data_IF_595201632059
#
_entry.id   IF_595201632059
#
_cell.length_a   1.000
_cell.length_b   1.000
_cell.length_c   1.000
_cell.angle_alpha   90.00
_cell.angle_beta   90.00
_cell.angle_gamma   90.00
#
_symmetry.space_group_name_H-M   'P 1'
#
loop_
_entity.id
_entity.type
_entity.pdbx_description
1 polymer ?
#
# COMPACT_ATOMS: atom_id res chain seq x y z
N UNK A 1 0.89 -6.49 1.58
CA UNK A 1 1.29 -5.59 0.63
C UNK A 1 1.34 -5.66 -0.75
N UNK A 2 0.69 -7.30 -1.30
CA UNK A 2 0.38 -7.32 -2.64
C UNK A 2 -1.17 -6.39 -2.20
N UNK A 3 -2.18 -6.65 -1.68
CA UNK A 3 -3.57 -5.61 -1.86
C UNK A 3 -3.20 -3.91 -2.18
N UNK A 4 -2.09 -3.81 -1.37
CA UNK A 4 -1.64 -2.38 -1.33
C UNK A 4 -0.79 -1.87 -2.58
N UNK A 5 -0.04 -2.19 -2.65
CA UNK A 5 0.49 -2.58 -4.37
C UNK A 5 -0.21 -2.68 -5.38
N UNK A 6 -1.44 -3.67 -5.27
CA UNK A 6 -2.78 -3.54 -6.72
C UNK A 6 -3.03 -2.12 -6.52
N UNK A 7 -3.92 -1.47 -4.95
CA UNK A 7 -4.65 -0.19 -5.50
C UNK A 7 -3.47 0.57 -6.08
N UNK A 8 -2.03 0.94 -5.60
CA UNK A 8 -1.54 1.62 -5.91
C UNK A 8 -0.62 1.40 -7.51
N UNK A 9 -0.75 0.99 -7.90
CA UNK A 9 -1.12 -0.04 -9.71
C UNK A 9 -2.34 0.57 -10.62
N UNK A 10 -3.25 0.56 -9.98
CA UNK A 10 -4.59 1.12 -10.70
C UNK A 10 -5.40 2.15 -10.07
N UNK A 11 -4.32 3.09 -9.29
CA UNK A 11 -4.58 4.72 -9.31
C UNK A 11 -3.63 4.98 -10.43
N UNK A 12 -2.57 4.12 -10.58
CA UNK A 12 -1.33 5.05 -11.31
C UNK A 12 -1.44 5.46 -12.77
N UNK A 13 -2.68 4.28 -12.80
CA UNK A 13 -3.45 4.37 -14.20
C UNK A 13 -4.66 5.20 -14.82
N UNK A 14 -4.80 6.00 -13.57
CA UNK A 14 -6.39 6.91 -13.69
C UNK A 14 -5.68 7.90 -14.79
N UNK A 15 -4.67 8.65 -14.88
CA UNK A 15 -5.00 9.48 -16.54
C UNK A 15 -4.93 9.34 -17.36
N UNK A 16 -4.39 7.96 -17.73
CA UNK A 16 -5.34 7.44 -18.82
C UNK A 16 -6.85 6.81 -18.81
N UNK A 17 -7.17 6.33 -17.84
CA UNK A 17 -8.49 5.73 -17.46
C UNK A 17 -9.43 7.33 -18.02
N UNK A 18 -9.06 8.49 -17.91
CA UNK A 18 -9.55 9.84 -17.90
C UNK A 18 -9.74 10.05 -19.21
N UNK A 19 -8.36 9.62 -19.74
CA UNK A 19 -7.92 9.93 -21.32
C UNK A 19 -8.89 9.15 -22.46
N UNK A 20 -9.26 7.83 -21.77
CA UNK A 20 -9.96 6.88 -22.49
C UNK A 20 -11.22 6.89 -22.10
N UNK A 21 -11.91 7.88 -21.05
CA UNK A 21 -13.09 7.58 -20.76
C UNK A 21 -13.69 6.60 -19.72
N UNK A 22 -13.35 5.56 -19.47
CA UNK A 22 -12.85 4.43 -18.42
C UNK A 22 -13.31 4.53 -17.52
N UNK A 23 -13.96 5.84 -16.69
CA UNK A 23 -13.96 6.48 -15.44
C UNK A 23 -14.90 5.62 -14.72
N UNK A 24 -15.97 5.11 -15.60
CA UNK A 24 -16.93 4.72 -14.88
C UNK A 24 -16.56 3.12 -14.26
N UNK A 25 -16.32 2.31 -15.47
CA UNK A 25 -15.34 1.06 -14.66
C UNK A 25 -14.13 1.00 -13.64
N UNK A 26 -13.15 1.95 -13.76
CA UNK A 26 -12.08 2.24 -12.70
C UNK A 26 -13.13 2.74 -11.66
N UNK A 27 -14.08 3.55 -11.35
CA UNK A 27 -14.98 3.68 -10.23
C UNK A 27 -15.42 2.63 -9.31
N UNK A 28 -16.09 1.83 -10.29
CA UNK A 28 -17.31 0.48 -9.75
C UNK A 28 -15.96 -0.43 -9.25
N UNK A 29 -14.87 -1.00 -10.22
CA UNK A 29 -14.09 -1.90 -9.95
C UNK A 29 -13.02 -1.19 -8.64
N UNK A 30 -12.38 -0.44 -8.45
CA UNK A 30 -12.12 0.41 -7.11
C UNK A 30 -12.34 0.26 -6.34
N UNK A 31 -13.73 0.59 -5.89
CA UNK A 31 -14.70 0.71 -5.28
C UNK A 31 -15.05 -0.96 -4.24
N UNK A 32 -15.11 -1.59 -5.39
CA UNK A 32 -15.49 -3.31 -5.09
C UNK A 32 -14.09 -3.58 -4.44
N UNK A 33 -13.12 -3.41 -5.14
CA UNK A 33 -11.67 -3.35 -4.47
C UNK A 33 -11.38 -3.02 -3.51
N UNK A 34 -11.30 -2.20 -3.27
CA UNK A 34 -11.35 -1.61 -1.88
C UNK A 34 -12.57 -1.95 -0.46
N UNK A 35 -13.72 -2.58 -1.28
CA UNK A 35 -14.59 -3.18 -0.12
C UNK A 35 -13.82 -4.34 -0.03
N UNK A 36 -13.50 -5.29 -0.96
CA UNK A 36 -12.78 -7.20 -1.06
C UNK A 36 -11.36 -6.77 0.07
N UNK A 37 -10.83 -5.42 -0.29
CA UNK A 37 -9.28 -4.96 0.76
C UNK A 37 -9.05 -4.94 2.15
N UNK A 38 -10.96 -4.50 2.27
CA UNK A 38 -11.29 -4.30 3.87
C UNK A 38 -11.60 -5.50 4.60
N UNK A 39 -12.70 -5.88 3.61
CA UNK A 39 -13.13 -7.42 4.15
C UNK A 39 -11.71 -8.52 4.44
N UNK A 40 -11.45 -8.48 3.80
CA UNK A 40 -10.31 -9.33 3.55
C UNK A 40 -9.11 -8.79 4.80
N UNK A 41 -8.64 -8.23 4.93
CA UNK A 41 -8.13 -7.31 5.78
C UNK A 41 -8.04 -7.59 6.90
N UNK A 42 -9.55 -7.43 7.37
CA UNK A 42 -10.27 -7.60 8.60
C UNK A 42 -10.39 -9.20 9.20
N UNK A 43 -10.52 -9.66 8.21
CA UNK A 43 -10.58 -11.21 8.45
C UNK A 43 -8.99 -12.03 8.74
N UNK A 44 -8.04 -11.04 8.14
CA UNK A 44 -6.41 -11.44 8.34
C UNK A 44 -6.02 -10.92 9.06
N UNK A 45 -6.43 -10.03 9.59
CA UNK A 45 -6.14 -9.32 11.38
C UNK A 45 -6.49 -10.21 12.31
N UNK A 46 -7.52 -10.65 12.39
CA UNK A 46 -8.03 -11.48 13.02
C UNK A 46 -7.05 -13.17 13.09
N UNK A 47 -6.52 -13.40 12.26
CA UNK A 47 -5.29 -14.40 12.07
C UNK A 47 -4.19 -13.81 12.11
N UNK A 48 -3.88 -12.54 12.00
CA UNK A 48 -2.33 -12.39 11.91
C UNK A 48 -1.52 -11.99 13.36
N UNK A 49 -2.17 -11.83 14.59
CA UNK A 49 -1.35 -11.69 15.44
C UNK A 49 -0.33 -12.80 16.05
N UNK A 50 -0.54 -13.84 15.23
CA UNK A 50 0.22 -15.11 15.58
C UNK A 50 1.21 -15.72 14.27
N UNK A 51 0.85 -15.37 12.99
CA UNK A 51 1.73 -15.74 12.10
C UNK A 51 2.77 -14.59 10.98
N UNK A 52 2.39 -13.10 11.30
CA UNK A 52 3.02 -12.12 10.36
C UNK A 52 4.11 -11.90 10.63
N UNK A 53 4.88 -12.38 9.90
CA UNK A 53 6.39 -12.69 10.01
C UNK A 53 6.98 -11.27 9.92
N UNK A 54 7.09 -10.29 11.39
CA UNK A 54 7.68 -8.93 12.04
C UNK A 54 8.87 -9.00 12.15
N UNK A 55 9.34 -10.83 12.51
CA UNK A 55 10.34 -11.09 13.12
C UNK A 55 11.93 -10.02 12.32
N UNK A 56 11.71 -9.91 11.04
CA UNK A 56 12.55 -8.96 9.95
C UNK A 56 12.48 -7.50 10.46
N UNK A 57 11.40 -6.70 10.41
CA UNK A 57 11.26 -5.50 10.85
C UNK A 57 11.62 -5.35 12.40
N UNK A 58 11.69 -6.13 13.04
CA UNK A 58 11.75 -6.24 14.77
C UNK A 58 13.31 -5.86 14.92
N UNK A 59 13.77 -6.55 14.02
CA UNK A 59 15.56 -6.96 13.68
C UNK A 59 16.29 -5.47 13.77
N UNK A 60 15.37 -4.66 12.24
CA UNK A 60 16.05 -3.22 11.70
C UNK A 60 15.18 -2.38 12.92
N UNK A 61 14.20 -2.04 13.68
CA UNK A 61 13.84 -1.23 14.24
C UNK A 61 14.06 -1.18 15.70
N UNK A 62 15.65 -1.96 16.22
CA UNK A 62 15.51 -1.94 17.60
C UNK A 62 15.75 -0.83 18.54
N UNK A 63 15.67 0.05 17.67
CA UNK A 63 15.93 1.64 18.28
C UNK A 63 14.59 2.63 18.45
N UNK A 64 13.39 1.72 18.11
CA UNK A 64 12.21 2.13 17.76
C UNK A 64 11.27 2.00 19.00
N UNK A 65 10.60 2.62 20.00
CA UNK A 65 9.99 2.43 21.06
C UNK A 65 8.34 0.77 20.43
N UNK A 66 8.11 0.47 21.19
CA UNK A 66 6.91 -1.13 20.76
C UNK A 66 6.02 0.09 20.68
N UNK A 67 5.92 0.73 19.94
CA UNK A 67 4.43 1.29 18.52
C UNK A 67 4.28 0.22 18.07
N UNK A 68 3.08 0.04 18.05
CA UNK A 68 1.97 -1.01 18.02
C UNK A 68 1.95 -0.77 16.12
N UNK A 69 3.01 -2.07 15.65
CA UNK A 69 3.61 -1.90 14.53
C UNK A 69 2.27 -1.88 13.14
N UNK A 70 0.82 -3.02 14.02
CA UNK A 70 -0.17 -3.14 13.38
C UNK A 70 -0.57 -1.75 13.16
N UNK A 71 -0.86 -1.07 14.26
CA UNK A 71 -1.49 0.19 14.00
C UNK A 71 -1.07 1.15 13.07
N UNK A 72 0.65 0.99 13.16
CA UNK A 72 1.30 1.97 12.16
C UNK A 72 0.82 1.53 10.69
N UNK A 73 1.09 0.06 10.37
CA UNK A 73 0.66 -0.52 9.21
C UNK A 73 -0.77 -0.09 8.57
N UNK A 74 -1.84 -0.22 9.78
CA UNK A 74 -3.05 0.32 9.50
C UNK A 74 -3.37 1.68 8.90
N UNK A 75 -3.01 2.60 9.90
CA UNK A 75 -3.14 4.33 9.53
C UNK A 75 -2.10 4.17 8.22
N UNK A 76 -1.31 3.50 7.98
CA UNK A 76 -0.94 3.93 6.71
C UNK A 76 -1.36 3.23 5.07
N UNK A 77 -2.52 2.29 5.54
CA UNK A 77 -3.05 1.97 4.82
C UNK A 77 -4.27 3.07 4.03
N UNK A 78 -4.90 3.71 5.77
CA UNK A 78 -6.06 4.58 5.24
C UNK A 78 -5.69 5.88 4.83
N UNK A 79 -4.54 5.96 5.21
CA UNK A 79 -3.79 7.51 4.75
C UNK A 79 -3.74 7.23 3.07
N UNK A 80 -3.27 6.18 2.75
CA UNK A 80 -2.78 5.89 1.28
C UNK A 80 -4.21 6.05 0.81
N UNK A 81 -5.03 5.31 0.69
CA UNK A 81 -6.26 5.20 0.66
C UNK A 81 -7.01 6.87 0.17
N UNK A 82 -7.01 7.91 1.55
CA UNK A 82 -8.05 8.52 1.34
C UNK A 82 -7.08 9.47 0.19
N UNK A 83 -5.61 9.91 0.15
CA UNK A 83 -4.91 10.67 -0.16
C UNK A 83 -5.41 10.11 -1.85
N UNK A 84 -5.23 8.51 -2.35
CA UNK A 84 -5.76 8.46 -3.55
C UNK A 84 -6.98 8.45 -4.21
N UNK A 85 -7.67 8.40 -3.09
CA UNK A 85 -9.57 8.98 -3.31
C UNK A 85 -9.23 10.46 -3.58
N UNK A 86 -8.72 11.31 -2.76
CA UNK A 86 -9.08 12.80 -2.91
C UNK A 86 -8.34 13.08 -4.04
N UNK A 87 -6.86 12.93 -4.73
CA UNK A 87 -6.22 13.04 -5.92
C UNK A 87 -7.38 12.40 -7.38
N UNK A 88 -8.39 11.58 -7.21
CA UNK A 88 -8.88 11.02 -7.99
C UNK A 88 -10.26 11.97 -8.23
N UNK A 89 -11.03 12.45 -7.15
CA UNK A 89 -11.92 13.15 -6.79
C UNK A 89 -11.07 14.45 -7.47
N UNK A 90 -10.51 15.19 -7.08
CA UNK A 90 -9.84 16.36 -7.64
C UNK A 90 -9.83 16.45 -9.27
N UNK A 91 -9.16 15.30 -9.49
CA UNK A 91 -8.72 15.29 -10.95
C UNK A 91 -9.91 15.28 -12.12
N UNK A 92 -11.27 14.77 -11.43
CA UNK A 92 -12.26 14.98 -11.93
C UNK A 92 -13.43 16.36 -11.65
N UNK A 93 -13.21 16.87 -10.33
CA UNK A 93 -14.09 17.95 -10.10
C UNK A 93 -13.28 19.28 -10.66
N UNK A 94 -11.83 19.03 -10.35
CA UNK A 94 -11.68 20.46 -10.24
C UNK A 94 -10.81 20.45 -11.94
N UNK A 95 -10.97 21.77 -12.59
CA UNK A 95 -10.15 22.06 -13.54
C UNK A 95 -8.59 22.30 -13.43
N UNK A 96 -7.41 21.64 -14.04
CA UNK A 96 -6.43 21.98 -13.92
C UNK A 96 -6.01 23.49 -14.22
N UNK A 97 -5.32 24.10 -13.20
CA UNK A 97 -5.24 25.30 -13.51
C UNK A 97 -4.56 25.42 -14.80
N UNK A 98 -4.37 27.11 -15.69
CA UNK A 98 -3.86 27.14 -16.72
C UNK A 98 -2.38 27.32 -16.98
N UNK A 99 -1.63 27.73 -15.95
CA UNK A 99 -0.77 27.73 -15.99
C UNK A 99 0.21 26.17 -15.89
N UNK A 100 -0.85 25.49 -15.38
CA UNK A 100 -0.30 23.90 -15.05
C UNK A 100 -1.12 22.79 -15.48
N UNK A 101 -1.47 22.46 -16.59
CA UNK A 101 -2.27 21.49 -17.51
C UNK A 101 -2.26 20.00 -16.56
N UNK A 102 -0.88 19.82 -16.70
CA UNK A 102 -0.46 18.38 -16.15
C UNK A 102 -0.59 18.62 -14.35
N UNK A 103 -0.78 19.32 -13.84
CA UNK A 103 -0.83 19.47 -12.53
C UNK A 103 -1.34 17.67 -11.95
N UNK A 104 -2.50 16.98 -12.00
CA UNK A 104 -3.07 15.93 -11.16
C UNK A 104 -2.15 14.66 -12.04
N UNK A 105 -1.91 14.64 -13.11
CA UNK A 105 -1.26 13.66 -13.68
C UNK A 105 0.22 13.68 -13.12
N UNK A 106 0.65 14.73 -12.59
CA UNK A 106 2.49 14.70 -12.14
C UNK A 106 1.99 14.17 -10.77
N UNK A 107 1.22 15.01 -9.80
CA UNK A 107 0.78 14.14 -8.60
C UNK A 107 0.60 12.86 -8.56
N UNK A 108 -0.20 12.55 -9.20
CA UNK A 108 -0.57 10.90 -9.34
C UNK A 108 0.55 10.20 -9.39
N UNK A 109 1.35 10.45 -10.68
CA UNK A 109 3.02 9.85 -10.70
C UNK A 109 3.79 10.22 -9.26
N UNK A 110 3.88 11.19 -8.68
CA UNK A 110 4.34 11.39 -7.72
C UNK A 110 4.31 10.73 -6.41
N UNK A 111 2.84 10.35 -6.08
CA UNK A 111 1.87 9.35 -5.12
C UNK A 111 2.16 8.15 -5.50
N UNK A 112 2.05 7.81 -6.76
CA UNK A 112 3.05 6.43 -7.15
C UNK A 112 4.04 5.93 -7.12
N UNK A 113 4.70 6.97 -7.36
CA UNK A 113 6.46 6.70 -7.68
C UNK A 113 6.32 6.20 -5.87
N UNK A 114 6.28 7.26 -5.10
CA UNK A 114 6.44 6.55 -3.33
C UNK A 114 6.21 5.62 -3.18
N UNK A 115 4.99 5.13 -3.44
CA UNK A 115 4.20 3.65 -3.03
C UNK A 115 5.12 2.68 -3.57
N UNK A 116 5.18 2.61 -4.99
CA UNK A 116 6.20 1.71 -5.64
C UNK A 116 7.47 1.36 -4.87
N UNK A 117 8.37 3.10 -4.89
CA UNK A 117 10.09 3.10 -4.19
C UNK A 117 9.44 2.07 -2.36
N UNK A 118 8.21 2.43 -1.75
CA UNK A 118 8.41 2.06 -0.48
C UNK A 118 8.21 0.43 -0.73
N UNK A 119 7.78 0.20 -1.77
CA UNK A 119 7.24 -1.79 -1.57
C UNK A 119 8.49 -2.03 -2.34
N UNK A 120 9.41 -1.33 -3.47
CA UNK A 120 10.17 -1.98 -3.89
C UNK A 120 11.34 -2.44 -2.39
N UNK A 121 11.93 -1.59 -1.66
CA UNK A 121 12.87 -1.20 -0.89
C UNK A 121 12.21 -2.46 0.56
N UNK A 122 10.67 -2.49 0.11
CA UNK A 122 10.44 -3.48 1.33
C UNK A 122 11.03 -5.26 1.00
N UNK A 123 10.00 -4.91 -0.56
CA UNK A 123 11.03 -6.43 -0.68
C UNK A 123 12.15 -6.81 -1.61
N UNK A 124 13.00 -5.57 -1.34
CA UNK A 124 14.81 -5.33 -1.08
C UNK A 124 15.02 -6.08 0.42
N UNK A 125 14.51 -5.63 1.16
CA UNK A 125 14.47 -5.62 2.59
C UNK A 125 14.72 -7.43 2.71
N UNK A 126 13.49 -7.36 2.49
CA UNK A 126 12.64 -8.99 2.85
C UNK A 126 13.16 -10.07 2.17
N UNK A 127 13.47 -9.94 0.93
CA UNK A 127 14.88 -10.81 -0.05
C UNK A 127 15.92 -11.00 0.36
N UNK A 128 16.69 -10.25 1.05
CA UNK A 128 17.99 -10.25 1.67
C UNK A 128 17.96 -10.41 2.71
N UNK A 129 17.25 -10.68 3.51
CA UNK A 129 16.80 -11.01 5.48
C UNK A 129 16.92 -12.19 5.20
N UNK A 130 17.81 -12.79 5.79
CA UNK A 130 17.46 -14.38 5.90
C UNK A 130 16.48 -14.80 6.91
N UNK A 131 15.90 -16.47 6.68
CA UNK A 131 14.91 -16.72 7.88
C UNK A 131 15.51 -16.82 8.52
N UNK A 132 14.79 -17.11 10.04
CA UNK A 132 15.87 -17.17 11.06
C UNK A 132 16.47 -18.69 11.21
N UNK A 133 17.72 -18.95 11.33
CA UNK A 133 17.92 -20.15 11.66
C UNK A 133 16.86 -20.77 12.22
N UNK A 134 16.48 -21.95 11.83
CA UNK A 134 15.63 -22.87 13.05
C UNK A 134 17.04 -23.43 13.41
N UNK A 135 16.89 -22.61 14.92
CA UNK A 135 18.16 -23.09 15.97
C UNK A 135 17.32 -24.36 16.49
N UNK A 136 17.93 -25.41 15.77
CA UNK A 136 18.51 -26.62 16.25
C UNK A 136 17.52 -26.99 17.58
N UNK A 137 16.55 -27.96 17.26
CA UNK A 137 15.60 -28.87 17.85
C UNK A 137 16.94 -29.50 18.67
N UNK A 138 17.67 -29.36 19.49
CA UNK A 138 18.49 -29.70 20.02
C UNK A 138 18.39 -30.09 21.66
N UNK A 139 17.07 -30.95 21.78
CA UNK A 139 17.05 -31.39 23.13
C UNK A 139 17.10 -33.02 22.45
N UNK A 140 18.52 -34.03 22.55
CA UNK A 140 18.94 -34.34 24.30
C UNK A 140 18.24 -35.78 24.28
N UNK A 141 19.16 -36.67 24.40
CA UNK A 141 19.16 -37.81 24.26
C UNK A 141 17.95 -38.55 24.80
#
# INVERSE_FOLDING_TARGET
MAIWFLHASTFSMLPLFLKDGLLVPFVVTSLGFLYFSIYLLSALERCSEEELRLGAYHKLLFCLPKLDLAWIVRWKFYVSVSVMAGLSIAAVALAPPPHLPDLFPVLVSITSFSHFLGIFIYFNIVQFSEPPSRKSQKKNN
#
